data_IF_074542365826
#
_entry.id   IF_074542365826
#
_cell.length_a   1.000
_cell.length_b   1.000
_cell.length_c   1.000
_cell.angle_alpha   90.00
_cell.angle_beta   90.00
_cell.angle_gamma   90.00
#
_symmetry.space_group_name_H-M   'P 1'
#
loop_
_entity.id
_entity.type
_entity.pdbx_description
1 polymer ?
#
# COMPACT_ATOMS: atom_id res chain seq x y z
N UNK A 1 4.86 -66.76 58.83
CA UNK A 1 6.15 -66.92 59.10
C UNK A 1 6.75 -66.63 56.99
N UNK A 2 6.63 -65.13 56.50
CA UNK A 2 7.59 -64.38 56.43
C UNK A 2 9.03 -64.69 55.90
N UNK A 3 9.25 -64.06 54.62
CA UNK A 3 10.82 -64.21 53.69
C UNK A 3 10.59 -63.62 52.92
N UNK A 4 11.98 -61.99 52.89
CA UNK A 4 11.53 -61.15 52.02
C UNK A 4 12.85 -61.71 51.07
N UNK A 5 12.53 -60.46 49.60
CA UNK A 5 13.61 -60.87 48.42
C UNK A 5 13.31 -60.83 47.11
N UNK A 6 13.07 -60.32 45.85
CA UNK A 6 13.72 -59.22 46.31
C UNK A 6 13.11 -58.36 44.49
N UNK A 7 13.56 -57.08 44.50
CA UNK A 7 13.22 -56.23 43.14
C UNK A 7 14.17 -56.04 42.53
N UNK A 8 13.58 -55.88 40.89
CA UNK A 8 14.26 -55.21 39.79
C UNK A 8 12.98 -54.74 38.98
N UNK A 9 12.59 -53.14 38.71
CA UNK A 9 12.13 -53.03 37.41
C UNK A 9 12.60 -53.59 35.68
N UNK A 10 12.21 -53.26 34.90
CA UNK A 10 11.70 -51.91 34.02
C UNK A 10 10.81 -52.50 32.91
N UNK A 11 9.81 -51.71 32.43
CA UNK A 11 9.28 -51.12 31.38
C UNK A 11 9.16 -52.02 30.09
N UNK A 12 7.98 -51.92 29.73
CA UNK A 12 7.59 -52.22 28.54
C UNK A 12 5.93 -51.91 28.26
N UNK A 13 5.27 -50.75 28.32
CA UNK A 13 4.22 -50.13 27.91
C UNK A 13 4.19 -49.61 26.76
N UNK A 14 2.92 -49.62 25.69
CA UNK A 14 2.83 -48.68 24.66
C UNK A 14 2.12 -49.50 23.54
N UNK A 15 0.68 -48.80 23.73
CA UNK A 15 -0.42 -48.88 22.98
C UNK A 15 -0.35 -48.03 21.74
N UNK A 16 -1.15 -48.33 20.99
CA UNK A 16 -1.63 -47.83 19.71
C UNK A 16 -2.16 -46.62 20.00
N UNK A 17 -1.19 -45.29 19.21
CA UNK A 17 -2.72 -44.13 19.11
C UNK A 17 -2.17 -43.48 17.94
N UNK A 18 -2.72 -43.09 16.59
CA UNK A 18 -2.39 -42.62 15.58
C UNK A 18 -1.97 -41.27 14.91
N UNK A 19 -1.32 -41.36 13.67
CA UNK A 19 -0.83 -40.26 13.22
C UNK A 19 -1.55 -38.67 13.28
N UNK A 20 -0.64 -37.79 13.28
CA UNK A 20 -0.91 -36.52 12.66
C UNK A 20 0.67 -35.78 12.41
N UNK A 21 0.96 -35.72 11.20
CA UNK A 21 1.98 -34.81 10.18
C UNK A 21 1.51 -33.23 11.14
N UNK A 22 2.99 -32.64 11.79
CA UNK A 22 3.12 -31.70 11.71
C UNK A 22 4.73 -31.15 11.27
N UNK A 23 4.40 -30.64 10.12
CA UNK A 23 5.83 -30.10 9.86
C UNK A 23 5.71 -28.68 10.13
N UNK A 24 6.94 -28.40 11.36
CA UNK A 24 6.79 -27.25 12.03
C UNK A 24 7.72 -26.69 11.01
N UNK A 25 7.19 -25.45 10.12
CA UNK A 25 7.55 -24.43 9.03
C UNK A 25 8.19 -23.66 10.53
N UNK A 26 9.26 -23.56 10.92
CA UNK A 26 9.95 -22.74 11.51
C UNK A 26 10.29 -21.57 10.76
N UNK A 27 9.50 -20.49 10.23
CA UNK A 27 9.63 -18.88 9.61
C UNK A 27 10.29 -18.11 10.94
N UNK A 28 11.64 -18.33 11.12
CA UNK A 28 12.64 -17.31 11.59
C UNK A 28 11.95 -15.58 11.11
N UNK A 29 11.57 -15.25 12.13
CA UNK A 29 11.13 -13.92 12.56
C UNK A 29 12.30 -12.93 12.31
N UNK A 30 13.11 -12.64 11.52
CA UNK A 30 14.29 -11.64 11.42
C UNK A 30 13.11 -10.20 11.09
N UNK A 31 12.68 -9.56 12.38
CA UNK A 31 12.13 -8.42 12.27
C UNK A 31 12.87 -7.66 13.42
N UNK A 32 13.91 -6.91 12.60
CA UNK A 32 14.50 -5.71 13.58
C UNK A 32 13.04 -4.94 14.02
N UNK A 33 13.41 -4.63 15.40
CA UNK A 33 12.54 -3.65 16.02
C UNK A 33 12.96 -2.41 15.90
N UNK A 34 13.14 -1.75 14.84
CA UNK A 34 13.37 -0.17 14.43
C UNK A 34 11.90 0.69 14.76
N UNK A 35 12.21 1.45 16.02
CA UNK A 35 10.49 2.59 16.60
C UNK A 35 9.84 3.52 15.66
N UNK A 36 9.81 3.13 14.24
CA UNK A 36 9.23 3.99 13.19
C UNK A 36 8.28 3.04 11.96
N UNK A 37 8.29 1.96 12.69
CA UNK A 37 7.69 0.74 11.23
C UNK A 37 6.07 0.73 11.33
N UNK A 38 5.77 2.04 10.25
CA UNK A 38 4.36 1.89 9.36
C UNK A 38 4.77 0.18 8.45
N UNK A 39 3.74 -0.38 9.66
CA UNK A 39 3.15 -1.31 8.86
C UNK A 39 2.80 -1.66 8.19
N UNK A 40 2.51 -2.50 7.30
CA UNK A 40 1.27 -2.85 6.33
C UNK A 40 0.07 -2.22 6.62
N UNK A 41 -0.50 -1.33 6.29
CA UNK A 41 -2.00 -0.76 6.51
C UNK A 41 -3.34 -2.88 6.41
N UNK A 42 -3.37 -2.50 7.85
CA UNK A 42 -5.12 -3.51 8.28
C UNK A 42 -5.51 -3.70 6.62
N UNK A 43 -6.20 -4.74 6.45
CA UNK A 43 -6.92 -5.14 5.32
C UNK A 43 -5.92 -5.25 3.58
N UNK A 44 -4.99 -4.09 3.27
CA UNK A 44 -4.20 -3.92 2.54
C UNK A 44 -2.96 -5.51 2.60
N UNK A 45 -2.93 -5.71 0.92
CA UNK A 45 -1.51 -6.79 0.68
C UNK A 45 -0.36 -5.86 0.23
N UNK A 46 0.59 -6.12 1.27
CA UNK A 46 1.97 -5.58 0.81
C UNK A 46 2.99 -6.90 0.51
N UNK A 47 3.83 -6.20 -0.41
CA UNK A 47 4.56 -6.82 -1.19
C UNK A 47 5.80 -6.68 -1.39
N UNK A 48 7.58 -6.44 -0.97
CA UNK A 48 8.34 -5.55 -0.37
C UNK A 48 7.93 -4.64 -0.98
N UNK A 49 8.04 -3.09 -1.76
CA UNK A 49 7.38 -1.97 -1.93
C UNK A 49 6.04 -2.08 -2.49
N UNK A 50 5.40 -2.86 -2.75
CA UNK A 50 4.42 -2.47 -2.89
C UNK A 50 3.14 -2.90 -2.72
N UNK A 51 2.51 -1.64 -2.24
CA UNK A 51 0.83 -2.18 -1.35
C UNK A 51 -0.80 -1.75 -2.38
N UNK A 52 -1.38 -2.84 -2.02
CA UNK A 52 -2.59 -3.15 -2.92
C UNK A 52 -3.32 -2.82 -1.86
N UNK A 53 -4.14 -2.35 -1.93
CA UNK A 53 -5.41 -1.54 -1.22
C UNK A 53 -6.78 -1.50 -2.03
N UNK A 54 -7.26 -2.50 -3.24
CA UNK A 54 -8.23 -2.39 -4.24
C UNK A 54 -9.51 -3.37 -3.94
N UNK A 55 -10.68 -2.41 -3.95
CA UNK A 55 -12.33 -3.10 -3.81
C UNK A 55 -12.32 -3.06 -2.15
N UNK A 56 -11.58 -2.38 -1.62
CA UNK A 56 -12.09 -2.68 -0.27
C UNK A 56 -12.89 -1.42 1.04
N UNK A 57 -13.69 -0.87 -0.03
CA UNK A 57 -14.83 0.27 -0.19
C UNK A 57 -14.23 1.58 1.14
N UNK A 58 -12.72 1.66 0.61
CA UNK A 58 -12.10 2.91 1.96
C UNK A 58 -12.65 4.44 1.00
N UNK A 59 -12.79 4.65 2.04
CA UNK A 59 -13.16 6.63 1.66
C UNK A 59 -12.10 7.18 2.01
N UNK A 60 -10.92 7.02 2.78
CA UNK A 60 -9.82 7.66 3.14
C UNK A 60 -8.49 6.71 2.78
N UNK A 61 -7.60 7.59 2.11
CA UNK A 61 -6.52 6.69 2.18
C UNK A 61 -5.66 6.18 3.52
N UNK A 62 -5.39 5.35 3.41
CA UNK A 62 -4.31 4.36 4.86
C UNK A 62 -2.97 4.77 4.68
N UNK A 63 -2.60 4.99 5.80
CA UNK A 63 -1.40 5.63 6.29
C UNK A 63 -0.12 4.06 5.34
N UNK A 64 0.45 4.26 4.59
CA UNK A 64 1.45 3.20 3.83
C UNK A 64 3.14 3.29 4.24
N UNK A 65 3.60 2.68 4.30
CA UNK A 65 5.48 2.02 4.41
C UNK A 65 6.18 3.41 3.55
N UNK A 66 6.64 4.42 4.25
CA UNK A 66 7.52 5.00 3.52
C UNK A 66 8.30 4.73 2.44
N UNK A 67 8.70 3.59 2.46
CA UNK A 67 9.13 2.72 1.24
C UNK A 67 8.78 2.53 0.19
N UNK A 68 7.56 2.77 -0.25
CA UNK A 68 6.58 2.34 -1.03
C UNK A 68 6.80 2.85 -2.33
N UNK A 69 6.92 2.06 -3.44
CA UNK A 69 7.22 2.35 -4.98
C UNK A 69 5.67 2.02 -5.26
N UNK A 70 5.02 1.77 -5.18
CA UNK A 70 3.93 1.41 -5.98
C UNK A 70 2.82 1.41 -4.88
N UNK A 71 1.63 1.90 -5.60
CA UNK A 71 0.29 2.22 -4.33
C UNK A 71 -0.84 2.17 -5.19
N UNK A 72 -1.58 1.02 -4.81
CA UNK A 72 -2.71 0.63 -5.60
C UNK A 72 -4.35 0.96 -5.04
N UNK A 73 -4.67 1.76 -5.03
CA UNK A 73 -5.79 2.02 -4.41
C UNK A 73 -7.15 2.52 -4.80
N UNK A 74 -6.74 1.39 -6.44
CA UNK A 74 -7.80 1.75 -7.44
C UNK A 74 -9.55 0.96 -7.06
N UNK A 75 -10.59 1.01 -7.43
CA UNK A 75 -12.14 0.38 -7.33
C UNK A 75 -12.03 0.50 -5.74
N UNK A 76 -11.91 1.75 -5.30
CA UNK A 76 -12.26 2.45 -3.73
C UNK A 76 -13.52 3.49 -3.98
N UNK A 77 -13.75 3.86 -2.52
CA UNK A 77 -14.75 5.24 -2.55
C UNK A 77 -14.18 6.54 -2.18
N UNK A 78 -12.65 6.47 -2.57
CA UNK A 78 -12.46 7.80 -1.98
C UNK A 78 -12.55 8.93 -2.67
N UNK A 79 -13.01 10.13 -1.65
CA UNK A 79 -14.10 11.58 -2.29
C UNK A 79 -12.80 12.62 -1.96
N UNK A 80 -11.85 12.30 -1.16
CA UNK A 80 -10.68 13.54 -1.19
C UNK A 80 -9.44 13.10 -0.81
N UNK A 81 -8.19 13.43 -0.96
CA UNK A 81 -6.73 13.39 -0.59
C UNK A 81 -6.42 14.64 0.36
N UNK A 82 -6.61 14.47 1.19
CA UNK A 82 -5.78 15.16 2.37
C UNK A 82 -4.65 16.22 2.14
N UNK A 83 -4.63 17.38 2.18
CA UNK A 83 -3.28 18.23 1.77
C UNK A 83 -1.82 17.46 2.59
N UNK A 84 -0.77 17.16 1.57
CA UNK A 84 0.91 16.43 1.76
C UNK A 84 -0.28 15.02 2.55
N UNK A 85 -0.71 14.39 2.24
CA UNK A 85 -0.89 13.31 2.11
C UNK A 85 0.02 12.08 2.32
N UNK A 86 1.15 12.81 0.77
CA UNK A 86 2.20 11.88 0.13
C UNK A 86 3.47 12.43 0.76
N UNK A 87 3.39 13.17 1.32
CA UNK A 87 4.52 14.15 1.37
C UNK A 87 5.87 13.52 1.91
N UNK A 88 5.94 12.10 2.51
CA UNK A 88 7.16 11.40 2.66
C UNK A 88 7.73 10.11 1.53
N UNK A 89 6.32 9.74 1.02
CA UNK A 89 6.26 9.34 0.02
C UNK A 89 7.40 9.27 -1.27
N UNK A 90 8.87 9.69 -1.02
CA UNK A 90 9.58 10.49 -2.22
C UNK A 90 10.06 8.97 -2.98
N UNK A 91 10.07 7.69 -2.72
CA UNK A 91 10.10 6.52 -3.62
C UNK A 91 9.15 6.13 -4.56
N UNK A 92 8.24 6.70 -4.45
CA UNK A 92 6.92 6.02 -5.13
C UNK A 92 6.97 6.32 -6.68
N UNK A 93 6.64 5.32 -7.42
CA UNK A 93 7.05 5.83 -8.73
C UNK A 93 5.44 5.23 -9.45
N UNK A 94 4.71 4.34 -9.18
CA UNK A 94 3.41 4.45 -9.17
C UNK A 94 2.00 4.97 -8.65
N UNK A 95 1.24 5.70 -8.40
CA UNK A 95 0.19 5.93 -7.58
C UNK A 95 -1.14 5.35 -8.77
N UNK A 96 -2.06 4.46 -8.51
CA UNK A 96 -3.55 4.04 -8.93
C UNK A 96 -4.10 4.77 -8.32
N UNK A 97 -4.71 6.05 -8.61
CA UNK A 97 -6.48 6.12 -7.91
C UNK A 97 -7.68 6.38 -8.39
N UNK A 98 -7.34 5.59 -10.20
CA UNK A 98 -8.67 5.41 -10.96
C UNK A 98 -9.72 4.67 -10.53
N UNK A 99 -11.28 4.83 -11.04
CA UNK A 99 -12.08 4.26 -10.17
C UNK A 99 -12.52 4.27 -8.59
N UNK A 100 -12.27 6.07 -8.63
CA UNK A 100 -12.70 6.35 -7.17
C UNK A 100 -13.74 7.67 -7.30
N UNK A 101 -13.89 7.94 -6.04
CA UNK A 101 -15.08 9.79 -6.28
C UNK A 101 -13.99 10.69 -5.57
N UNK A 102 -12.81 11.09 -6.45
CA UNK A 102 -12.33 12.12 -6.04
C UNK A 102 -12.85 13.24 -6.73
N UNK A 103 -13.19 14.17 -5.99
CA UNK A 103 -13.64 15.42 -6.57
C UNK A 103 -12.50 16.61 -6.76
N UNK A 104 -11.83 16.87 -5.94
CA UNK A 104 -10.61 18.30 -6.01
C UNK A 104 -9.42 17.45 -5.88
N UNK A 105 -8.78 17.93 -7.20
CA UNK A 105 -7.08 18.09 -6.29
C UNK A 105 -6.81 19.49 -6.24
N UNK A 106 -5.78 19.57 -5.17
CA UNK A 106 -5.41 20.68 -4.30
C UNK A 106 -3.72 20.63 -4.76
N UNK A 107 -3.12 21.82 -4.55
CA UNK A 107 -2.15 22.23 -4.80
C UNK A 107 -0.96 21.72 -4.16
N UNK A 108 -1.73 20.86 -3.16
CA UNK A 108 -0.55 20.27 -1.95
C UNK A 108 -1.03 18.73 -2.29
N UNK A 109 -1.53 18.46 -2.97
CA UNK A 109 -2.58 17.06 -2.95
C UNK A 109 -1.05 15.50 -3.78
N UNK A 110 0.35 16.25 -4.08
CA UNK A 110 0.83 15.51 -4.90
C UNK A 110 2.36 15.96 -4.32
N UNK A 111 2.39 16.72 -3.54
CA UNK A 111 3.56 17.01 -2.40
C UNK A 111 4.53 15.97 -2.15
N UNK A 112 5.72 15.98 -2.56
CA UNK A 112 6.59 14.91 -2.35
C UNK A 112 6.62 13.86 -3.23
N UNK A 113 5.79 13.61 -4.37
CA UNK A 113 6.13 12.54 -4.93
C UNK A 113 6.72 13.15 -6.17
N UNK A 114 8.50 13.36 -5.97
CA UNK A 114 8.97 13.81 -6.94
C UNK A 114 9.67 12.70 -8.19
N UNK A 115 9.43 11.39 -7.65
CA UNK A 115 9.84 10.08 -7.88
C UNK A 115 8.77 9.65 -8.99
N UNK A 116 7.91 10.15 -8.81
CA UNK A 116 6.39 9.59 -9.26
C UNK A 116 6.55 9.53 -11.28
N UNK A 117 6.29 8.32 -11.81
CA UNK A 117 6.30 8.49 -13.08
C UNK A 117 4.69 8.06 -14.09
N UNK A 118 4.09 7.52 -13.08
CA UNK A 118 2.80 6.94 -14.02
C UNK A 118 1.88 7.20 -12.56
N UNK A 119 0.82 8.18 -12.54
CA UNK A 119 -0.28 8.94 -12.39
C UNK A 119 -1.58 8.38 -12.85
N UNK A 120 -2.53 7.31 -12.23
CA UNK A 120 -3.77 7.19 -12.44
C UNK A 120 -5.18 7.70 -11.69
N UNK A 121 -5.42 8.71 -12.47
CA UNK A 121 -6.70 9.08 -12.27
C UNK A 121 -8.14 9.40 -12.82
N UNK A 122 -8.29 8.38 -13.55
CA UNK A 122 -9.34 8.25 -14.85
C UNK A 122 -10.13 7.77 -13.94
N UNK A 123 -11.38 7.95 -14.60
CA UNK A 123 -12.86 7.29 -14.13
C UNK A 123 -12.98 7.69 -12.63
N UNK A 124 -12.66 9.01 -12.27
CA UNK A 124 -12.87 9.68 -10.80
C UNK A 124 -14.02 10.66 -11.23
N UNK A 125 -14.41 11.89 -10.31
CA UNK A 125 -15.52 12.96 -10.23
C UNK A 125 -14.82 13.94 -9.93
N UNK A 126 -13.54 14.16 -10.65
CA UNK A 126 -12.37 15.39 -10.33
C UNK A 126 -12.98 16.91 -11.44
N UNK A 127 -13.29 17.74 -10.58
CA UNK A 127 -14.19 18.60 -11.34
C UNK A 127 -13.06 20.32 -11.47
N UNK A 128 -12.57 19.84 -10.15
CA UNK A 128 -11.35 21.24 -9.89
C UNK A 128 -10.19 20.48 -9.76
N UNK A 129 -8.86 21.59 -10.67
CA UNK A 129 -7.74 21.11 -10.47
C UNK A 129 -7.34 22.42 -10.10
N UNK A 130 -6.63 22.78 -8.93
CA UNK A 130 -5.64 23.79 -8.54
C UNK A 130 -4.52 23.77 -9.48
N UNK A 131 -3.91 25.01 -9.46
CA UNK A 131 -2.44 25.43 -10.24
C UNK A 131 -1.42 25.61 -9.26
N UNK A 132 -0.94 24.71 -9.79
CA UNK A 132 0.41 23.82 -9.27
C UNK A 132 0.25 22.89 -9.00
N UNK A 133 -0.50 22.08 -9.34
CA UNK A 133 -1.19 20.61 -8.25
C UNK A 133 -0.16 19.50 -8.68
N UNK A 134 0.75 19.63 -10.14
CA UNK A 134 1.27 19.01 -10.52
C UNK A 134 3.14 19.09 -10.28
N UNK A 135 3.16 20.68 -9.61
CA UNK A 135 4.67 21.38 -9.78
C UNK A 135 5.46 20.58 -9.61
N UNK A 136 5.70 19.68 -9.06
CA UNK A 136 6.37 18.76 -8.05
C UNK A 136 6.86 17.56 -8.64
N UNK A 137 5.91 17.18 -9.93
CA UNK A 137 5.93 15.68 -10.25
C UNK A 137 7.07 15.65 -11.86
N UNK A 138 7.99 16.45 -11.24
CA UNK A 138 9.13 16.67 -12.66
C UNK A 138 9.31 15.09 -13.08
N UNK A 139 8.97 14.13 -12.55
CA UNK A 139 9.71 13.07 -13.42
C UNK A 139 8.50 12.17 -13.54
N UNK A 140 7.31 13.25 -13.76
CA UNK A 140 6.00 12.43 -14.55
C UNK A 140 6.22 12.14 -15.98
N UNK A 141 6.05 10.47 -16.32
CA UNK A 141 6.03 9.91 -17.77
C UNK A 141 4.34 9.97 -18.47
N UNK A 142 3.72 9.68 -17.68
CA UNK A 142 2.19 9.11 -17.56
C UNK A 142 1.17 9.51 -16.56
N UNK A 143 0.63 10.97 -17.47
CA UNK A 143 -0.43 11.20 -16.62
C UNK A 143 -2.05 10.61 -17.34
N UNK A 144 -3.17 10.07 -16.58
CA UNK A 144 -4.34 9.81 -16.97
C UNK A 144 -5.79 10.53 -16.39
N UNK A 145 -6.10 11.55 -16.81
CA UNK A 145 -7.27 12.01 -16.36
C UNK A 145 -8.64 12.10 -17.19
N UNK A 146 -8.54 10.90 -18.04
CA UNK A 146 -9.84 10.99 -18.94
C UNK A 146 -11.30 10.24 -17.78
N UNK A 147 -12.23 10.20 -18.23
CA UNK A 147 -13.47 10.00 -17.86
C UNK A 147 -13.62 10.88 -16.00
N UNK A 148 -13.33 11.95 -16.18
CA UNK A 148 -13.80 12.89 -14.89
C UNK A 148 -14.29 13.79 -15.11
N UNK A 149 -14.80 14.81 -14.82
CA UNK A 149 -15.81 15.60 -14.87
C UNK A 149 -15.08 17.34 -14.81
N UNK A 150 -14.07 17.23 -15.46
CA UNK A 150 -13.17 18.26 -15.78
C UNK A 150 -13.52 19.32 -16.64
N UNK A 151 -13.59 20.85 -16.48
CA UNK A 151 -14.72 21.59 -16.74
C UNK A 151 -13.40 22.42 -17.85
N UNK A 152 -12.44 22.93 -16.63
CA UNK A 152 -11.46 24.03 -16.68
C UNK A 152 -10.33 23.53 -16.61
N UNK A 153 -9.00 23.63 -16.95
CA UNK A 153 -7.70 23.55 -16.68
C UNK A 153 -7.01 24.51 -16.49
N UNK A 154 -6.28 25.29 -15.03
CA UNK A 154 -5.17 26.15 -14.70
C UNK A 154 -4.30 26.24 -16.12
N UNK A 155 -4.32 27.82 -16.54
CA UNK A 155 -3.14 28.07 -17.63
C UNK A 155 -2.40 27.54 -16.82
N UNK A 156 -0.84 26.63 -18.03
CA UNK A 156 0.09 26.45 -17.72
C UNK A 156 0.23 24.82 -16.58
N UNK A 157 -0.84 24.04 -16.17
CA UNK A 157 -1.18 23.44 -15.26
C UNK A 157 0.26 22.07 -15.42
N UNK A 158 0.39 21.92 -16.58
CA UNK A 158 1.42 20.86 -16.99
C UNK A 158 3.01 21.43 -17.50
N UNK A 159 3.03 22.53 -17.67
CA UNK A 159 4.43 23.57 -17.98
C UNK A 159 5.31 22.60 -16.87
N UNK A 160 5.68 22.63 -15.76
CA UNK A 160 6.42 21.53 -14.96
C UNK A 160 6.34 20.10 -15.68
N UNK A 161 5.71 19.37 -16.06
CA UNK A 161 5.45 18.57 -16.51
C UNK A 161 6.76 18.02 -17.62
N UNK A 162 8.32 18.16 -17.47
CA UNK A 162 8.93 18.12 -18.60
C UNK A 162 9.71 16.68 -19.07
N UNK A 163 9.19 15.52 -18.50
CA UNK A 163 8.85 14.47 -18.86
C UNK A 163 7.62 13.62 -19.21
N UNK A 164 6.87 14.74 -19.63
CA UNK A 164 5.58 13.63 -19.80
C UNK A 164 5.61 13.58 -21.55
N UNK A 165 5.11 12.14 -21.32
CA UNK A 165 4.79 11.14 -22.77
C UNK A 165 3.77 10.97 -22.90
N UNK A 166 2.69 11.01 -22.07
CA UNK A 166 0.96 10.74 -22.28
C UNK A 166 0.30 11.23 -21.24
N UNK A 167 -0.85 11.76 -22.05
CA UNK A 167 -1.60 12.72 -20.97
C UNK A 167 -3.37 12.11 -21.55
#
# INVERSE_FOLDING_TARGET
MWGRGSERRAHGGGTFLQAALAVVVVVLAVGGADGTTVRCPPKCLCFRTTVRCMFLGLKRIPHVPVRTTILDLRFNKIRSIPPNHFKDLKHLHTLLLNNNHITRLQNTTFTGLESLRYLYLYKNRIRIIEKGVFKNLSNLEQLYLHFNKIVKLPTDVFSSLNRLQRL
#
